data_IF_187338591791
#
_entry.id   IF_187338591791
#
_cell.length_a   1.000
_cell.length_b   1.000
_cell.length_c   1.000
_cell.angle_alpha   90.00
_cell.angle_beta   90.00
_cell.angle_gamma   90.00
#
_symmetry.space_group_name_H-M   'P 1'
#
loop_
_entity.id
_entity.type
_entity.pdbx_description
1 polymer ?
#
# COMPACT_ATOMS: atom_id res chain seq x y z
N UNK A 1 19.49 26.17 5.20
CA UNK A 1 19.40 26.69 4.23
C UNK A 1 18.84 25.27 3.21
N UNK A 2 17.62 24.86 2.25
CA UNK A 2 18.04 23.92 1.50
C UNK A 2 18.10 24.70 0.13
N UNK A 3 19.51 23.93 -0.17
CA UNK A 3 19.83 24.45 -1.84
C UNK A 3 18.87 24.08 -2.92
N UNK A 4 18.65 25.21 -3.45
CA UNK A 4 17.61 25.62 -4.77
C UNK A 4 17.97 24.23 -5.45
N UNK A 5 18.71 23.33 -6.04
CA UNK A 5 18.99 22.75 -6.85
C UNK A 5 18.89 21.37 -5.97
N UNK A 6 18.83 21.26 -4.92
CA UNK A 6 18.18 19.94 -3.96
C UNK A 6 16.71 20.03 -4.25
N UNK A 7 16.03 21.26 -3.67
CA UNK A 7 14.79 21.21 -3.87
C UNK A 7 14.11 20.70 -5.19
N UNK A 8 14.68 21.35 -6.56
CA UNK A 8 14.34 21.11 -7.91
C UNK A 8 14.52 19.42 -7.77
N UNK A 9 15.48 18.70 -7.19
CA UNK A 9 16.17 17.45 -7.27
C UNK A 9 14.90 16.60 -6.69
N UNK A 10 14.33 17.09 -5.48
CA UNK A 10 13.74 16.42 -4.67
C UNK A 10 12.27 16.54 -4.99
N UNK A 11 11.84 17.72 -5.94
CA UNK A 11 10.25 17.77 -7.16
C UNK A 11 10.19 16.54 -7.60
N UNK A 12 11.33 16.53 -8.71
CA UNK A 12 11.16 16.05 -9.71
C UNK A 12 11.34 14.43 -9.25
N UNK A 13 12.16 13.58 -8.47
CA UNK A 13 12.15 12.64 -7.71
C UNK A 13 10.40 12.27 -7.67
N UNK A 14 10.16 12.94 -6.50
CA UNK A 14 8.96 12.88 -5.82
C UNK A 14 7.63 12.84 -6.88
N UNK A 15 7.55 13.55 -8.38
CA UNK A 15 7.02 13.40 -9.26
C UNK A 15 6.74 12.14 -9.97
N UNK A 16 8.55 12.08 -10.30
CA UNK A 16 8.56 10.79 -10.68
C UNK A 16 8.31 9.27 -10.40
N UNK A 17 8.27 9.26 -9.21
CA UNK A 17 8.41 8.28 -8.12
C UNK A 17 7.22 7.20 -8.63
N UNK A 18 6.42 8.02 -9.10
CA UNK A 18 5.19 6.59 -9.57
C UNK A 18 4.63 6.02 -10.97
N UNK A 19 4.53 4.89 -11.52
CA UNK A 19 4.81 4.35 -12.21
C UNK A 19 3.48 5.23 -13.44
N UNK A 20 2.51 5.84 -13.17
CA UNK A 20 1.51 6.05 -13.59
C UNK A 20 1.72 7.38 -14.15
N UNK A 21 2.35 8.11 -13.10
CA UNK A 21 2.87 9.58 -13.40
C UNK A 21 4.02 9.74 -14.59
N UNK A 22 5.36 8.73 -14.36
CA UNK A 22 6.18 8.52 -15.57
C UNK A 22 5.20 8.27 -17.11
N UNK A 23 4.32 7.57 -16.61
CA UNK A 23 3.52 7.18 -18.02
C UNK A 23 2.29 8.55 -18.65
N UNK A 24 1.96 9.26 -17.70
CA UNK A 24 1.59 10.33 -18.29
C UNK A 24 2.20 10.98 -18.72
N UNK A 25 3.73 11.90 -18.61
CA UNK A 25 4.63 12.37 -18.97
C UNK A 25 5.36 11.87 -20.07
N UNK A 26 5.09 10.45 -20.70
CA UNK A 26 5.18 9.75 -21.77
C UNK A 26 4.26 9.93 -22.86
N UNK A 27 3.15 10.07 -22.67
CA UNK A 27 1.65 10.17 -23.22
C UNK A 27 1.83 11.70 -23.39
N UNK A 28 2.17 12.44 -22.71
CA UNK A 28 1.96 13.86 -23.40
C UNK A 28 2.92 14.33 -23.99
N UNK A 29 4.38 13.80 -24.02
CA UNK A 29 5.46 14.31 -24.80
C UNK A 29 5.19 13.38 -25.81
N UNK A 30 4.37 12.00 -26.46
CA UNK A 30 4.40 11.33 -27.45
C UNK A 30 3.54 12.44 -28.56
N UNK A 31 2.57 13.40 -27.61
CA UNK A 31 1.85 13.84 -28.44
C UNK A 31 2.02 15.56 -29.16
N UNK A 32 2.15 16.00 -30.15
CA UNK A 32 3.02 17.33 -30.38
C UNK A 32 2.34 18.38 -29.87
N UNK A 33 0.69 17.86 -29.93
CA UNK A 33 -0.26 18.94 -29.97
C UNK A 33 -0.96 18.65 -28.50
N UNK A 34 -0.56 17.97 -27.32
CA UNK A 34 -0.90 17.62 -26.14
C UNK A 34 -2.10 16.59 -26.21
N UNK A 35 -2.40 16.81 -25.20
CA UNK A 35 -3.41 15.48 -24.70
C UNK A 35 -4.30 15.92 -23.81
N UNK A 36 -5.95 15.49 -24.02
CA UNK A 36 -6.89 16.20 -23.85
C UNK A 36 -7.28 15.03 -22.06
N UNK A 37 -7.92 15.66 -20.89
CA UNK A 37 -8.12 14.87 -20.12
C UNK A 37 -9.03 13.71 -20.03
N UNK A 38 -10.05 14.28 -20.91
CA UNK A 38 -10.29 12.72 -21.37
C UNK A 38 -9.31 11.58 -22.17
N UNK A 39 -8.52 11.89 -22.58
CA UNK A 39 -7.84 11.23 -23.51
C UNK A 39 -6.89 10.55 -23.06
N UNK A 40 -6.65 10.91 -21.82
CA UNK A 40 -5.74 10.73 -20.62
C UNK A 40 -6.39 9.36 -19.64
N UNK A 41 -7.71 9.92 -19.49
CA UNK A 41 -8.72 8.62 -18.44
C UNK A 41 -8.64 7.64 -19.29
N UNK A 42 -9.10 7.97 -20.96
CA UNK A 42 -8.95 6.48 -21.74
C UNK A 42 -7.81 6.05 -22.04
N UNK A 43 -7.14 6.44 -22.29
CA UNK A 43 -5.68 5.51 -22.31
C UNK A 43 -5.01 4.82 -21.28
N UNK A 44 -5.30 5.81 -19.78
CA UNK A 44 -4.38 4.92 -18.48
C UNK A 44 -5.57 4.04 -18.25
N UNK A 45 -7.15 3.84 -18.14
CA UNK A 45 -8.18 3.53 -17.70
C UNK A 45 -8.44 3.78 -16.43
N UNK A 46 -7.79 5.23 -15.76
CA UNK A 46 -8.26 5.77 -14.50
C UNK A 46 -9.86 6.31 -14.51
N UNK A 47 -10.09 6.03 -13.13
CA UNK A 47 -10.68 7.18 -12.54
C UNK A 47 -10.72 8.61 -12.01
N UNK A 48 -11.42 9.77 -12.50
CA UNK A 48 -11.50 10.80 -12.68
C UNK A 48 -10.71 11.57 -11.41
N UNK A 49 -11.07 10.74 -10.27
CA UNK A 49 -10.49 11.26 -9.33
C UNK A 49 -8.64 11.18 -8.58
N UNK A 50 -8.33 9.81 -9.69
CA UNK A 50 -6.93 9.06 -9.30
C UNK A 50 -6.32 9.77 -10.52
N UNK A 51 -6.95 10.19 -11.63
CA UNK A 51 -6.06 10.87 -12.47
C UNK A 51 -5.84 12.62 -11.71
N UNK A 52 -7.03 13.11 -11.69
CA UNK A 52 -6.61 14.49 -10.85
C UNK A 52 -5.89 14.39 -9.79
N UNK A 53 -5.83 13.56 -8.73
CA UNK A 53 -4.19 13.18 -7.88
C UNK A 53 -2.95 13.14 -8.57
N UNK A 54 -2.92 12.46 -9.94
CA UNK A 54 -1.53 12.49 -10.48
C UNK A 54 -1.24 13.44 -11.49
N UNK A 55 -2.49 14.05 -11.93
CA UNK A 55 -2.18 15.71 -12.48
C UNK A 55 -1.73 16.77 -11.25
N UNK A 56 -2.24 17.07 -10.36
CA UNK A 56 -1.94 17.45 -9.36
C UNK A 56 -0.49 17.31 -9.17
N UNK A 57 0.35 16.20 -8.31
CA UNK A 57 1.23 15.74 -8.66
C UNK A 57 2.60 16.15 -9.35
N UNK A 58 1.86 16.15 -10.60
CA UNK A 58 2.67 16.30 -12.09
C UNK A 58 2.99 18.17 -12.19
N UNK A 59 1.81 19.19 -10.85
CA UNK A 59 2.09 20.16 -11.23
C UNK A 59 3.69 21.11 -11.13
N UNK A 60 3.59 21.63 -12.36
CA UNK A 60 5.07 22.34 -12.62
C UNK A 60 5.66 21.66 -13.32
N UNK A 61 5.81 20.45 -13.98
CA UNK A 61 5.87 19.57 -14.81
C UNK A 61 5.29 19.45 -16.70
N UNK A 62 3.77 19.32 -16.47
CA UNK A 62 2.72 19.51 -17.23
C UNK A 62 2.02 21.22 -16.99
N UNK A 63 1.52 21.29 -18.22
CA UNK A 63 0.61 22.47 -17.67
C UNK A 63 -0.06 22.28 -19.27
N UNK A 64 -1.83 23.21 -18.79
CA UNK A 64 -2.62 23.14 -20.07
C UNK A 64 -2.18 24.57 -20.76
N UNK A 65 -2.64 23.93 -22.15
CA UNK A 65 -2.08 25.27 -23.46
C UNK A 65 -3.88 25.33 -23.60
N UNK A 66 -3.41 26.65 -24.58
CA UNK A 66 -4.60 27.76 -24.40
C UNK A 66 -6.10 26.65 -25.14
N UNK A 67 -5.44 25.33 -25.66
CA UNK A 67 -6.60 24.38 -26.10
C UNK A 67 -6.78 23.52 -25.10
N UNK A 68 -6.89 23.72 -23.67
CA UNK A 68 -6.87 23.28 -22.87
C UNK A 68 -6.62 21.49 -22.68
N UNK A 69 -5.36 21.39 -23.82
CA UNK A 69 -4.69 19.97 -23.67
C UNK A 69 -3.23 20.16 -22.85
N UNK A 70 -3.27 18.89 -21.98
CA UNK A 70 -1.78 18.80 -21.39
C UNK A 70 -0.54 19.08 -22.24
N UNK A 71 0.07 19.55 -21.80
CA UNK A 71 1.82 19.35 -22.62
C UNK A 71 2.41 19.92 -21.49
N UNK A 72 4.02 19.29 -21.76
CA UNK A 72 5.45 19.33 -20.89
C UNK A 72 5.79 20.97 -20.94
N UNK A 73 5.99 21.61 -19.79
CA UNK A 73 6.67 22.46 -19.10
C UNK A 73 8.34 22.53 -19.46
N UNK A 74 9.01 23.48 -19.83
CA UNK A 74 10.53 23.13 -20.30
C UNK A 74 11.10 22.39 -18.85
N UNK A 75 10.58 22.25 -18.04
CA UNK A 75 11.06 21.27 -16.79
C UNK A 75 10.93 20.08 -16.67
N UNK A 76 9.31 20.03 -17.27
CA UNK A 76 8.64 18.35 -17.62
C UNK A 76 9.55 17.85 -18.43
N UNK A 77 10.06 18.91 -19.72
CA UNK A 77 10.72 18.43 -20.95
C UNK A 77 12.36 17.54 -20.20
N UNK A 78 13.14 18.28 -19.46
CA UNK A 78 14.55 17.91 -18.95
C UNK A 78 13.93 16.63 -17.62
N UNK A 79 12.45 16.61 -17.20
CA UNK A 79 12.28 15.79 -16.27
C UNK A 79 12.46 13.82 -17.46
N UNK A 80 11.52 14.35 -18.38
CA UNK A 80 11.50 13.20 -19.41
C UNK A 80 12.66 12.74 -19.83
N UNK A 81 13.76 13.29 -20.11
CA UNK A 81 15.03 13.13 -21.10
C UNK A 81 15.65 12.25 -19.74
N UNK A 82 15.65 12.80 -18.71
CA UNK A 82 16.24 11.89 -17.03
C UNK A 82 15.74 10.53 -17.58
N UNK A 83 14.83 10.73 -17.27
CA UNK A 83 13.38 9.26 -17.77
C UNK A 83 14.20 8.44 -18.69
N UNK A 84 14.36 8.75 -19.92
CA UNK A 84 14.95 7.98 -20.75
C UNK A 84 16.26 7.83 -20.77
N UNK A 85 17.30 8.75 -20.44
CA UNK A 85 18.75 8.50 -20.00
C UNK A 85 18.87 7.03 -19.03
N UNK A 86 17.79 7.04 -18.16
CA UNK A 86 17.66 6.20 -17.44
C UNK A 86 17.66 4.67 -17.99
N UNK A 87 16.11 4.65 -18.75
CA UNK A 87 15.94 3.64 -19.53
C UNK A 87 16.88 3.36 -20.41
N UNK A 88 17.89 4.17 -21.09
CA UNK A 88 18.77 3.82 -22.09
C UNK A 88 20.11 3.04 -21.32
N UNK A 89 20.71 3.56 -20.14
CA UNK A 89 21.54 3.44 -19.22
C UNK A 89 21.65 2.01 -18.39
N UNK A 90 20.00 1.54 -18.31
CA UNK A 90 20.35 0.48 -17.73
C UNK A 90 20.60 -0.95 -18.71
N UNK A 91 21.79 -1.69 -18.46
CA UNK A 91 22.09 -3.06 -18.96
C UNK A 91 21.68 -4.16 -18.43
N UNK A 92 21.76 -4.95 -19.09
CA UNK A 92 20.89 -6.31 -19.40
C UNK A 92 21.70 -6.99 -17.64
N UNK A 93 23.14 -6.47 -17.12
CA UNK A 93 24.10 -6.75 -15.80
C UNK A 93 23.30 -5.88 -14.55
N UNK A 94 23.00 -4.66 -14.72
CA UNK A 94 21.97 -3.68 -14.11
C UNK A 94 20.57 -4.36 -13.41
N UNK A 95 20.21 -5.43 -14.56
CA UNK A 95 18.94 -6.19 -14.28
C UNK A 95 18.57 -6.88 -13.04
N UNK A 96 20.18 -7.51 -12.84
CA UNK A 96 20.08 -8.21 -11.64
C UNK A 96 19.68 -7.31 -10.13
N UNK A 97 20.84 -6.51 -10.30
CA UNK A 97 21.03 -5.20 -9.48
C UNK A 97 18.84 -4.34 -8.68
N UNK A 98 18.39 -4.53 -10.38
CA UNK A 98 17.38 -3.84 -10.09
C UNK A 98 16.40 -5.04 -9.76
N UNK A 99 16.35 -6.05 -9.56
CA UNK A 99 15.40 -7.13 -8.76
C UNK A 99 16.06 -6.99 -7.48
N UNK A 100 16.74 -6.95 -7.28
CA UNK A 100 17.35 -7.01 -5.66
C UNK A 100 16.60 -5.88 -5.25
N UNK A 101 17.31 -4.87 -5.42
CA UNK A 101 16.71 -3.96 -5.20
C UNK A 101 15.36 -3.80 -5.21
N UNK A 102 14.67 -3.97 -6.07
CA UNK A 102 12.72 -4.43 -6.11
C UNK A 102 12.42 -5.39 -4.76
N UNK A 103 12.74 -5.94 -4.45
CA UNK A 103 12.50 -7.16 -3.97
C UNK A 103 13.13 -6.58 -2.32
N UNK A 104 13.96 -5.76 -1.99
CA UNK A 104 14.07 -4.87 -0.46
C UNK A 104 12.99 -3.94 -0.24
N UNK A 105 13.11 -3.38 -1.61
CA UNK A 105 11.48 -2.45 -1.27
C UNK A 105 10.00 -2.90 -1.07
N UNK A 106 9.94 -4.29 -1.21
CA UNK A 106 9.33 -5.01 -0.97
C UNK A 106 9.11 -5.12 0.78
N UNK A 107 8.86 -4.34 1.55
CA UNK A 107 8.58 -4.52 3.09
C UNK A 107 7.60 -5.64 3.02
N UNK A 108 7.35 -6.89 2.79
CA UNK A 108 5.86 -7.70 3.37
C UNK A 108 5.59 -7.51 4.36
N UNK A 109 4.27 -6.67 4.98
CA UNK A 109 3.68 -6.45 6.08
C UNK A 109 3.32 -7.88 6.34
N UNK A 110 3.16 -8.99 5.71
CA UNK A 110 2.81 -10.57 5.66
C UNK A 110 3.52 -11.09 6.60
N UNK A 111 4.71 -11.10 6.97
CA UNK A 111 5.05 -11.78 8.32
C UNK A 111 4.76 -11.13 9.89
N UNK A 112 5.04 -9.64 9.92
CA UNK A 112 4.75 -9.30 10.53
C UNK A 112 2.74 -9.75 11.44
N UNK A 113 2.27 -9.49 10.56
CA UNK A 113 1.03 -9.08 10.66
C UNK A 113 0.56 -10.79 11.52
N UNK A 114 1.37 -12.05 10.52
CA UNK A 114 1.22 -12.97 10.64
C UNK A 114 1.56 -13.28 12.41
N UNK A 115 2.40 -13.11 12.39
CA UNK A 115 3.23 -13.06 14.12
C UNK A 115 2.40 -12.61 15.05
N UNK A 116 1.73 -11.75 14.99
CA UNK A 116 0.67 -10.65 16.23
C UNK A 116 -0.43 -11.53 15.89
N UNK A 117 -0.93 -12.28 14.72
CA UNK A 117 -2.31 -13.56 14.98
C UNK A 117 -1.67 -14.68 15.27
N UNK A 118 -1.07 -14.46 15.28
CA UNK A 118 -0.07 -16.10 15.97
C UNK A 118 0.06 -16.30 17.17
N UNK A 119 0.52 -14.93 17.82
CA UNK A 119 0.54 -14.58 19.49
C UNK A 119 -0.74 -14.32 20.00
N UNK A 120 -1.40 -13.98 18.95
CA UNK A 120 -3.20 -13.68 19.54
C UNK A 120 -3.61 -14.71 19.99
N UNK A 121 -3.92 -16.06 18.76
CA UNK A 121 -4.24 -17.27 19.19
C UNK A 121 -3.87 -17.76 20.27
N UNK A 122 -2.48 -17.92 20.46
CA UNK A 122 -1.50 -18.76 21.40
C UNK A 122 -2.07 -17.84 22.85
N UNK A 123 -2.16 -16.55 23.08
CA UNK A 123 -2.84 -15.71 23.92
C UNK A 123 -4.41 -16.32 24.24
N UNK A 124 -5.19 -16.27 23.29
CA UNK A 124 -6.32 -16.72 23.69
C UNK A 124 -6.57 -18.36 24.04
N UNK A 125 -5.70 -19.07 23.77
CA UNK A 125 -6.35 -20.33 23.97
C UNK A 125 -5.71 -21.21 25.63
N UNK A 126 -4.76 -20.23 25.74
CA UNK A 126 -3.99 -19.91 26.71
C UNK A 126 -5.37 -19.05 28.01
N UNK A 127 -5.36 -18.52 27.81
CA UNK A 127 -7.09 -18.07 28.45
C UNK A 127 -8.06 -18.69 28.72
N UNK A 128 -8.55 -19.67 27.64
CA UNK A 128 -9.17 -20.56 27.56
C UNK A 128 -9.35 -21.47 28.56
N UNK A 129 -7.73 -22.39 29.21
CA UNK A 129 -7.27 -23.07 29.50
C UNK A 129 -7.82 -22.84 31.24
N UNK A 130 -6.94 -21.58 31.40
CA UNK A 130 -6.85 -21.03 32.46
C UNK A 130 -8.95 -21.19 33.05
N UNK A 131 -9.55 -20.76 31.91
CA UNK A 131 -10.69 -20.16 32.80
C UNK A 131 -11.22 -22.04 32.52
N UNK A 132 -11.04 -22.98 31.80
CA UNK A 132 -11.78 -23.97 31.88
C UNK A 132 -11.57 -24.65 33.19
N UNK A 133 -10.06 -24.34 33.51
CA UNK A 133 -9.04 -25.06 34.99
C UNK A 133 -10.05 -24.25 36.36
N UNK A 134 -10.45 -22.92 35.86
CA UNK A 134 -11.29 -22.48 37.17
C UNK A 134 -12.66 -22.84 37.31
N UNK A 135 -13.35 -23.04 36.15
CA UNK A 135 -14.52 -23.49 36.07
C UNK A 135 -14.76 -24.89 36.76
N UNK A 136 -13.67 -26.47 36.34
CA UNK A 136 -13.54 -27.69 37.24
C UNK A 136 -13.25 -27.16 38.60
N UNK A 137 -12.66 -25.99 38.82
CA UNK A 137 -12.40 -25.95 40.30
C UNK A 137 -13.90 -25.61 41.03
N UNK A 138 -14.02 -24.21 40.35
CA UNK A 138 -15.52 -23.97 41.05
C UNK A 138 -16.70 -25.38 41.08
N UNK A 139 -16.35 -25.91 40.09
CA UNK A 139 -17.75 -26.94 40.20
C UNK A 139 -17.35 -28.21 41.24
N UNK A 140 -16.31 -28.34 41.42
CA UNK A 140 -15.30 -29.31 42.59
C UNK A 140 -15.67 -28.77 43.57
N UNK A 141 -15.22 -27.57 44.14
CA UNK A 141 -15.10 -26.59 45.78
C UNK A 141 -16.10 -26.12 46.35
N UNK A 142 -17.18 -25.61 45.24
CA UNK A 142 -18.57 -25.16 45.66
C UNK A 142 -18.03 -23.94 45.79
N UNK A 143 -18.96 -22.81 44.51
CA UNK A 143 -18.59 -21.58 44.67
C UNK A 143 -19.69 -20.79 44.26
N UNK A 144 -19.64 -19.64 44.97
CA UNK A 144 -21.05 -18.76 44.91
C UNK A 144 -21.36 -19.13 43.39
N UNK A 145 -23.16 -18.89 43.72
CA UNK A 145 -23.63 -18.63 42.07
C UNK A 145 -23.29 -17.93 40.81
N UNK A 146 -22.46 -17.00 41.44
CA UNK A 146 -22.00 -15.42 40.08
C UNK A 146 -20.98 -16.45 39.70
N UNK A 147 -20.33 -17.16 40.38
CA UNK A 147 -19.04 -17.68 38.96
C UNK A 147 -19.83 -18.93 38.20
N UNK A 148 -20.67 -19.55 38.67
CA UNK A 148 -21.62 -20.46 37.96
C UNK A 148 -22.26 -19.90 36.62
N UNK A 149 -22.17 -18.43 36.66
CA UNK A 149 -23.06 -18.30 35.30
C UNK A 149 -21.70 -17.03 34.71
N UNK A 150 -20.69 -16.06 35.19
CA UNK A 150 -19.55 -15.69 34.86
C UNK A 150 -18.53 -16.46 34.22
N UNK A 151 -17.86 -17.75 34.77
CA UNK A 151 -17.61 -18.12 34.11
C UNK A 151 -17.47 -19.17 32.43
N UNK A 152 -18.65 -19.60 32.20
CA UNK A 152 -18.89 -20.12 30.62
C UNK A 152 -19.47 -18.79 29.87
N UNK A 153 -19.56 -17.64 30.41
CA UNK A 153 -19.76 -16.59 29.53
C UNK A 153 -18.50 -15.85 29.06
N UNK A 154 -17.61 -16.03 29.95
CA UNK A 154 -15.84 -16.13 29.52
C UNK A 154 -15.53 -16.68 28.99
N UNK A 155 -15.43 -17.70 29.21
CA UNK A 155 -15.14 -19.25 28.29
C UNK A 155 -15.95 -18.96 26.74
N UNK A 156 -16.92 -18.59 26.66
CA UNK A 156 -18.06 -18.14 25.19
C UNK A 156 -16.78 -17.24 24.14
N UNK A 157 -16.41 -16.16 25.12
CA UNK A 157 -16.03 -15.03 24.79
C UNK A 157 -15.46 -15.09 24.17
N UNK A 158 -13.98 -16.01 25.02
CA UNK A 158 -12.78 -16.78 24.47
C UNK A 158 -12.59 -17.42 23.45
N UNK A 159 -13.46 -18.70 22.73
CA UNK A 159 -13.80 -19.22 21.73
C UNK A 159 -14.37 -18.22 20.41
N UNK A 160 -15.07 -17.14 20.94
CA UNK A 160 -15.64 -16.18 20.10
C UNK A 160 -14.39 -15.14 19.44
N UNK A 161 -13.46 -15.14 20.36
CA UNK A 161 -12.13 -14.58 20.01
C UNK A 161 -11.07 -15.12 19.23
N UNK A 162 -11.04 -16.26 19.66
CA UNK A 162 -9.93 -17.39 19.14
C UNK A 162 -10.67 -17.66 16.98
N UNK A 163 -11.94 -17.56 17.09
CA UNK A 163 -13.00 -18.03 15.80
C UNK A 163 -12.34 -16.65 15.20
N UNK A 164 -12.33 -15.69 15.55
CA UNK A 164 -12.07 -14.39 14.61
C UNK A 164 -10.82 -13.57 13.97
N UNK A 165 -10.03 -14.79 15.31
CA UNK A 165 -8.48 -14.43 15.09
C UNK A 165 -7.79 -15.38 13.99
N UNK A 166 -8.54 -16.48 14.24
CA UNK A 166 -8.27 -17.73 13.10
C UNK A 166 -9.04 -17.43 11.36
N UNK A 167 -9.95 -16.75 11.79
CA UNK A 167 -10.86 -16.50 10.39
C UNK A 167 -9.73 -15.17 9.73
N UNK A 168 -9.24 -14.23 10.78
CA UNK A 168 -8.19 -13.11 10.00
C UNK A 168 -7.55 -13.93 9.39
N UNK A 169 -6.54 -14.68 10.28
CA UNK A 169 -5.17 -15.39 10.24
C UNK A 169 -5.75 -16.12 8.60
N UNK A 170 -6.47 -16.56 8.47
CA UNK A 170 -6.42 -17.28 7.41
C UNK A 170 -7.20 -16.51 6.05
N UNK A 171 -7.91 -15.81 6.40
CA UNK A 171 -8.44 -14.52 5.02
C UNK A 171 -7.31 -13.21 4.82
N UNK A 172 -6.43 -12.94 6.01
CA UNK A 172 -5.13 -12.46 5.83
C UNK A 172 -4.50 -12.00 4.29
N UNK A 173 -4.01 -13.23 3.81
CA UNK A 173 -3.23 -13.25 2.38
C UNK A 173 -4.23 -12.76 1.43
N UNK A 174 -5.32 -12.77 1.73
CA UNK A 174 -6.13 -12.08 0.61
C UNK A 174 -6.56 -10.49 0.73
N UNK A 175 -6.73 -10.32 1.87
CA UNK A 175 -6.55 -9.07 2.69
C UNK A 175 -5.60 -7.83 2.19
N UNK A 176 -4.74 -8.41 2.78
CA UNK A 176 -3.37 -7.81 2.68
C UNK A 176 -3.06 -7.44 1.20
N UNK A 177 -3.21 -8.30 0.08
CA UNK A 177 -3.15 -8.25 -1.13
C UNK A 177 -4.03 -7.14 -1.99
N UNK A 178 -5.50 -7.16 -1.29
CA UNK A 178 -6.06 -5.92 -1.69
C UNK A 178 -5.44 -4.67 -1.35
N UNK A 179 -5.61 -5.00 -0.15
CA UNK A 179 -4.62 -3.30 0.88
C UNK A 179 -3.27 -2.81 0.24
N UNK A 180 -2.66 -3.67 -0.03
CA UNK A 180 -1.14 -3.81 -0.75
C UNK A 180 -1.24 -2.87 -2.40
N UNK A 181 -2.64 -3.49 -2.71
CA UNK A 181 -2.85 -2.70 -3.96
C UNK A 181 -3.94 -1.62 -4.63
N UNK A 182 -4.56 -1.68 -3.34
CA UNK A 182 -5.44 -0.38 -3.20
C UNK A 182 -4.15 0.73 -2.51
N UNK A 183 -3.14 1.01 -1.58
CA UNK A 183 -2.70 1.44 -0.65
C UNK A 183 -1.38 1.53 -1.29
N UNK A 184 -0.58 0.57 -1.55
CA UNK A 184 0.59 0.52 -1.73
C UNK A 184 1.46 0.02 -3.23
N UNK A 185 0.45 -0.45 -4.11
CA UNK A 185 0.54 -1.11 -5.09
C UNK A 185 0.36 0.16 -6.46
N UNK A 186 -0.09 1.09 -5.62
CA UNK A 186 -0.71 2.80 -6.24
C UNK A 186 0.47 3.75 -6.28
N UNK A 187 1.60 2.87 -6.10
CA UNK A 187 2.98 3.52 -6.29
C UNK A 187 3.64 2.90 -7.34
#
# INVERSE_FOLDING_TARGET
MINENEQIENVTFQALAHQTRRTIIRIVQSRKQGVSYTGLITELGLSTGKLNYHLEQLRGLIEKNNDHYYVLTPFGEKAFEHLNLIEQRISSEDEKYVKIAAQSQKTSLKPIVKAFLTIGIIMSAVLISIWGSLLYITATEGAPLIAYLLLPILIAVGFGLLGVLTYTLIKTPSWIKRFEQKYLAGN
#
